data_IF_477621704788
#
_entry.id   IF_477621704788
#
_cell.length_a   1.000
_cell.length_b   1.000
_cell.length_c   1.000
_cell.angle_alpha   90.00
_cell.angle_beta   90.00
_cell.angle_gamma   90.00
#
_symmetry.space_group_name_H-M   'P 1'
#
loop_
_entity.id
_entity.type
_entity.pdbx_description
1 polymer ?
#
# COMPACT_ATOMS: atom_id res chain seq x y z
N UNK A 1 -31.44 18.11 -9.63
CA UNK A 1 -31.45 18.11 -7.95
C UNK A 1 -30.13 19.21 -7.02
N UNK A 2 -31.39 19.76 -6.48
CA UNK A 2 -30.19 20.24 -5.08
C UNK A 2 -28.45 19.44 -4.72
N UNK A 3 -27.65 19.29 -4.38
CA UNK A 3 -26.54 18.65 -3.91
C UNK A 3 -27.08 18.43 -2.15
N UNK A 4 -26.49 17.00 -1.84
CA UNK A 4 -26.21 16.77 -0.57
C UNK A 4 -25.86 17.81 0.34
N UNK A 5 -26.22 18.64 1.23
CA UNK A 5 -25.78 19.42 1.90
C UNK A 5 -24.32 18.49 2.81
N UNK A 6 -24.60 17.39 3.15
CA UNK A 6 -23.05 17.07 3.84
C UNK A 6 -22.18 17.38 2.94
N UNK A 7 -22.43 16.24 1.70
CA UNK A 7 -21.61 15.44 0.80
C UNK A 7 -21.01 17.16 0.19
N UNK A 8 -21.38 18.18 -0.11
CA UNK A 8 -21.14 19.70 -0.44
C UNK A 8 -20.18 20.13 0.74
N UNK A 9 -20.41 20.47 1.81
CA UNK A 9 -19.56 20.45 2.61
C UNK A 9 -18.21 19.84 2.77
N UNK A 10 -18.12 18.31 2.98
CA UNK A 10 -17.43 17.72 2.60
C UNK A 10 -16.75 17.85 1.81
N UNK A 11 -16.86 18.04 0.34
CA UNK A 11 -16.13 18.26 -0.96
C UNK A 11 -15.70 20.00 -0.33
N UNK A 12 -16.19 20.52 0.30
CA UNK A 12 -15.76 22.20 0.45
C UNK A 12 -14.38 22.48 1.35
N UNK A 13 -14.86 20.93 2.68
CA UNK A 13 -13.71 20.51 3.15
C UNK A 13 -12.73 19.73 2.63
N UNK A 14 -12.30 18.94 1.80
CA UNK A 14 -11.26 18.73 0.97
C UNK A 14 -10.54 19.66 0.10
N UNK A 15 -11.24 20.48 -0.31
CA UNK A 15 -11.14 21.35 -0.83
C UNK A 15 -9.73 22.62 -0.38
N UNK A 16 -9.80 22.83 0.66
CA UNK A 16 -9.19 23.85 1.67
C UNK A 16 -7.57 23.63 1.72
N UNK A 17 -6.81 24.38 1.84
CA UNK A 17 -5.25 23.95 1.90
C UNK A 17 -4.53 23.38 3.47
N UNK A 18 -5.78 23.70 4.41
CA UNK A 18 -5.16 22.96 5.65
C UNK A 18 -6.79 22.91 6.27
N UNK A 19 -6.40 21.96 7.47
CA UNK A 19 -7.29 21.43 8.18
C UNK A 19 -6.95 21.08 9.85
N UNK A 20 -8.55 21.56 10.92
CA UNK A 20 -7.93 21.18 12.03
C UNK A 20 -8.66 20.03 12.21
N UNK A 21 -7.66 19.05 13.14
CA UNK A 21 -8.34 17.46 13.71
C UNK A 21 -9.89 17.89 13.96
N UNK A 22 -10.61 18.30 14.36
CA UNK A 22 -11.96 19.03 14.59
C UNK A 22 -13.16 18.52 13.69
N UNK A 23 -12.33 19.60 12.09
CA UNK A 23 -13.04 19.22 11.07
C UNK A 23 -13.34 18.15 10.39
N UNK A 24 -12.39 17.56 10.81
CA UNK A 24 -12.31 15.83 10.05
C UNK A 24 -12.94 14.77 10.60
N UNK A 25 -13.77 15.16 11.43
CA UNK A 25 -14.03 13.73 12.61
C UNK A 25 -14.94 12.55 11.88
N UNK A 26 -15.79 12.63 11.06
CA UNK A 26 -16.31 12.14 10.14
C UNK A 26 -15.68 10.86 9.25
N UNK A 27 -14.59 11.70 9.22
CA UNK A 27 -13.56 11.12 7.99
C UNK A 27 -12.28 9.83 8.59
N UNK A 28 -12.65 9.98 10.22
CA UNK A 28 -11.42 9.26 10.50
C UNK A 28 -11.54 7.65 9.79
N UNK A 29 -10.21 7.27 9.72
CA UNK A 29 -10.41 5.96 8.88
C UNK A 29 -9.71 4.74 9.94
N UNK A 30 -10.53 3.55 9.88
CA UNK A 30 -10.00 2.15 10.63
C UNK A 30 -8.24 1.96 9.75
N UNK A 31 -7.67 1.64 10.73
CA UNK A 31 -6.66 0.68 10.59
C UNK A 31 -6.33 -0.19 10.01
N UNK A 32 -5.73 -1.15 8.97
CA UNK A 32 -5.80 -1.93 8.04
C UNK A 32 -5.85 -3.13 8.90
N UNK A 33 -5.05 -3.38 10.29
CA UNK A 33 -5.21 -4.33 10.92
C UNK A 33 -6.04 -4.83 11.97
N UNK A 34 -6.47 -3.27 12.33
CA UNK A 34 -8.22 -3.06 12.66
C UNK A 34 -8.69 -3.74 12.26
N UNK A 35 -9.14 -3.47 10.76
CA UNK A 35 -10.36 -4.18 10.20
C UNK A 35 -9.87 -5.47 9.81
N UNK A 36 -8.79 -6.15 9.62
CA UNK A 36 -8.58 -7.31 9.13
C UNK A 36 -8.83 -8.34 10.83
N UNK A 37 -8.48 -7.73 11.57
CA UNK A 37 -8.38 -8.67 12.94
C UNK A 37 -10.34 -8.57 13.29
N UNK A 38 -10.90 -7.85 12.86
CA UNK A 38 -12.59 -7.46 12.97
C UNK A 38 -12.73 -9.10 11.71
N UNK A 39 -12.42 -8.35 10.82
CA UNK A 39 -12.96 -9.50 9.83
C UNK A 39 -12.41 -11.24 10.29
N UNK A 40 -11.46 -10.91 10.79
CA UNK A 40 -11.12 -12.39 11.29
C UNK A 40 -12.01 -12.90 12.35
N UNK A 41 -12.86 -12.39 13.25
CA UNK A 41 -13.00 -12.37 14.27
C UNK A 41 -15.06 -12.80 13.79
N UNK A 42 -15.69 -12.08 13.05
CA UNK A 42 -16.96 -11.44 12.76
C UNK A 42 -17.22 -11.55 11.16
N UNK A 43 -15.86 -11.79 10.12
CA UNK A 43 -16.37 -11.76 9.04
C UNK A 43 -17.02 -13.24 8.28
N UNK A 44 -17.21 -13.40 7.20
CA UNK A 44 -16.19 -12.86 6.47
C UNK A 44 -17.38 -11.27 5.97
N UNK A 45 -16.26 -9.92 6.04
CA UNK A 45 -16.66 -9.02 6.20
C UNK A 45 -16.49 -8.30 4.21
N UNK A 46 -18.09 -8.09 3.54
CA UNK A 46 -18.03 -7.68 1.97
C UNK A 46 -18.25 -6.50 1.71
N UNK A 47 -18.91 -5.83 2.51
CA UNK A 47 -19.59 -4.39 2.36
C UNK A 47 -19.64 -3.73 3.49
N UNK A 48 -18.67 -2.09 2.73
CA UNK A 48 -17.76 -1.29 3.48
C UNK A 48 -18.86 -0.37 3.92
N UNK A 49 -20.18 0.21 4.76
CA UNK A 49 -21.20 1.04 4.66
C UNK A 49 -21.34 2.95 4.47
N UNK A 50 -19.53 2.49 5.44
CA UNK A 50 -19.66 4.31 5.32
C UNK A 50 -17.75 4.29 4.85
N UNK A 51 -17.56 4.50 3.32
CA UNK A 51 -16.22 4.42 3.36
C UNK A 51 -16.38 5.57 1.85
N UNK A 52 -14.74 5.68 1.43
CA UNK A 52 -14.73 6.50 0.03
C UNK A 52 -13.78 5.49 -0.71
N UNK A 53 -13.61 6.14 -2.18
CA UNK A 53 -12.72 4.77 -2.32
C UNK A 53 -11.29 4.83 -1.93
N UNK A 54 -10.41 5.72 -1.27
CA UNK A 54 -9.29 6.05 -1.16
C UNK A 54 -9.22 5.30 0.50
N UNK A 55 -10.31 5.12 1.11
CA UNK A 55 -10.18 3.99 2.47
C UNK A 55 -11.16 3.51 2.55
N UNK A 56 -11.74 2.41 1.55
CA UNK A 56 -12.67 2.04 1.64
C UNK A 56 -12.20 0.19 2.43
N UNK A 57 -12.64 -0.78 2.98
CA UNK A 57 -11.65 -1.71 3.46
C UNK A 57 -12.78 -3.12 2.54
N UNK A 58 -13.70 -2.73 2.06
CA UNK A 58 -14.46 -4.06 1.24
C UNK A 58 -14.35 -3.21 -0.90
N UNK A 59 -14.23 -4.36 -1.25
CA UNK A 59 -15.10 -3.72 -2.54
C UNK A 59 -15.61 -2.83 -3.24
N UNK A 60 -17.02 -3.91 -2.40
CA UNK A 60 -18.23 -3.03 -2.50
C UNK A 60 -17.89 -1.99 -1.16
N UNK A 61 -18.48 -0.41 -1.42
CA UNK A 61 -18.88 0.27 -0.50
C UNK A 61 -19.72 1.51 -0.86
N UNK A 62 -19.93 1.95 -0.03
CA UNK A 62 -21.44 3.24 0.18
C UNK A 62 -20.56 4.36 0.38
N UNK A 63 -20.52 5.59 -0.63
CA UNK A 63 -20.19 6.89 -0.47
C UNK A 63 -20.81 8.11 0.57
N UNK A 64 -20.65 8.93 0.50
CA UNK A 64 -21.89 10.20 1.28
C UNK A 64 -22.53 9.89 0.17
N UNK A 65 -22.26 10.28 -1.14
CA UNK A 65 -23.26 10.40 -1.97
C UNK A 65 -24.12 9.54 -2.46
N UNK A 66 -23.47 7.83 -2.08
CA UNK A 66 -24.51 7.02 -2.36
C UNK A 66 -25.48 6.75 -1.51
N UNK A 67 -25.45 7.70 -0.16
CA UNK A 67 -26.06 7.46 1.29
C UNK A 67 -26.62 6.33 1.49
N UNK A 68 -25.60 5.37 2.82
CA UNK A 68 -25.88 3.83 2.93
C UNK A 68 -27.41 4.02 3.63
N UNK A 69 -27.64 4.85 4.25
CA UNK A 69 -29.59 4.58 4.93
C UNK A 69 -30.08 4.79 3.96
N UNK A 70 -30.21 5.19 2.79
CA UNK A 70 -31.21 4.91 1.95
C UNK A 70 -30.79 3.52 0.99
N UNK A 71 -30.23 3.13 0.99
CA UNK A 71 -29.68 1.45 0.68
C UNK A 71 -30.53 0.60 1.48
N UNK A 72 -30.82 -0.53 0.82
CA UNK A 72 -30.89 -1.97 1.23
C UNK A 72 -30.02 -2.72 1.32
N UNK A 73 -29.24 -2.57 2.61
CA UNK A 73 -28.04 -3.23 2.80
C UNK A 73 -28.54 -4.91 2.77
N UNK A 74 -29.78 -5.35 3.84
CA UNK A 74 -29.78 -6.72 3.84
C UNK A 74 -30.00 -7.42 2.28
N UNK A 75 -30.30 -6.78 0.90
CA UNK A 75 -30.51 -7.33 -0.10
C UNK A 75 -29.19 -7.26 -0.91
N UNK A 76 -28.11 -5.99 -0.62
CA UNK A 76 -27.19 -6.57 -1.10
C UNK A 76 -26.08 -7.82 -0.50
N UNK A 77 -26.31 -8.16 1.09
CA UNK A 77 -25.65 -8.68 0.94
C UNK A 77 -26.14 -10.42 0.80
N UNK A 78 -27.60 -10.19 0.92
CA UNK A 78 -27.94 -11.65 -0.30
C UNK A 78 -26.95 -11.83 -1.07
N UNK A 79 -26.73 -11.21 -2.39
CA UNK A 79 -25.97 -11.32 -3.03
C UNK A 79 -24.48 -11.73 -2.91
N UNK A 80 -23.89 -10.78 -2.06
CA UNK A 80 -22.08 -10.88 -1.76
C UNK A 80 -21.97 -12.41 -0.91
N UNK A 81 -22.79 -12.43 -0.16
CA UNK A 81 -22.72 -14.00 1.00
C UNK A 81 -21.84 -13.57 1.65
N UNK A 82 -22.42 -12.12 2.79
CA UNK A 82 -21.46 -11.97 4.02
C UNK A 82 -22.13 -11.16 5.20
N UNK A 83 -21.19 -10.46 5.54
CA UNK A 83 -21.30 -9.17 7.06
C UNK A 83 -21.19 -7.76 5.95
N UNK A 84 -22.05 -6.96 6.52
CA UNK A 84 -21.12 -5.53 6.37
C UNK A 84 -20.61 -4.94 7.51
N UNK A 85 -19.89 -4.29 7.13
CA UNK A 85 -18.90 -3.69 7.80
C UNK A 85 -19.16 -1.91 8.27
N UNK A 86 -18.69 -1.62 9.43
CA UNK A 86 -19.43 -0.20 9.68
C UNK A 86 -18.34 0.69 10.77
N UNK A 87 -17.87 2.23 10.04
CA UNK A 87 -16.99 3.09 11.36
C UNK A 87 -17.51 4.45 11.09
N UNK A 88 -18.73 4.26 11.57
CA UNK A 88 -19.92 5.26 11.41
C UNK A 88 -18.92 6.60 11.10
N UNK A 89 -19.78 7.66 11.17
CA UNK A 89 -19.97 9.32 11.20
C UNK A 89 -20.53 9.70 12.55
N UNK A 90 -20.01 10.47 13.12
CA UNK A 90 -20.35 10.70 14.66
C UNK A 90 -20.90 12.21 14.02
N UNK A 91 -21.28 12.32 12.99
CA UNK A 91 -22.06 14.52 13.02
C UNK A 91 -22.96 14.24 13.59
N UNK A 92 -23.40 15.44 13.76
CA UNK A 92 -25.06 15.34 14.19
C UNK A 92 -25.70 14.78 12.86
N UNK A 93 -26.82 14.38 13.26
CA UNK A 93 -27.68 14.10 12.26
C UNK A 93 -27.87 14.78 11.04
N UNK A 94 -27.84 15.21 9.79
CA UNK A 94 -28.07 15.54 8.78
C UNK A 94 -29.19 15.18 7.69
N UNK A 95 -29.78 15.82 7.13
CA UNK A 95 -30.86 15.02 6.58
C UNK A 95 -30.79 15.85 4.59
N UNK A 96 -31.12 14.93 4.06
CA UNK A 96 -31.26 15.97 2.57
C UNK A 96 -32.75 15.54 2.09
N UNK A 97 -33.76 15.83 1.77
CA UNK A 97 -35.17 15.79 1.12
C UNK A 97 -35.52 13.98 2.11
N UNK A 98 -35.67 14.85 3.57
CA UNK A 98 -36.33 13.82 3.97
C UNK A 98 -35.59 12.24 4.53
N UNK A 99 -34.63 12.10 3.89
CA UNK A 99 -33.25 10.90 3.94
C UNK A 99 -32.15 11.36 5.03
N UNK A 100 -31.94 10.50 6.10
CA UNK A 100 -30.55 11.04 6.79
C UNK A 100 -29.29 10.26 5.94
N UNK A 101 -28.27 11.42 6.23
CA UNK A 101 -26.61 11.02 5.71
C UNK A 101 -25.87 10.71 6.79
N UNK A 102 -26.02 11.16 7.61
CA UNK A 102 -25.51 10.70 9.31
C UNK A 102 -26.39 11.17 10.66
N UNK A 103 -25.75 10.73 11.14
CA UNK A 103 -26.12 10.22 12.72
C UNK A 103 -26.39 9.10 13.50
N UNK A 104 -25.38 8.91 14.39
CA UNK A 104 -25.05 7.40 14.74
C UNK A 104 -26.81 7.42 15.35
N UNK A 105 -27.68 7.82 16.19
CA UNK A 105 -29.04 6.99 16.20
C UNK A 105 -29.71 6.78 15.01
N UNK A 106 -30.16 7.39 13.89
CA UNK A 106 -30.59 6.69 12.65
C UNK A 106 -29.41 5.59 12.00
N UNK A 107 -28.57 5.59 11.98
CA UNK A 107 -27.28 4.06 11.87
C UNK A 107 -27.69 3.29 12.56
N UNK A 108 -27.70 3.32 13.63
CA UNK A 108 -27.92 1.92 14.73
C UNK A 108 -29.35 1.51 14.41
N UNK A 109 -30.31 2.58 14.05
CA UNK A 109 -31.90 2.06 13.92
C UNK A 109 -32.16 1.17 12.44
N UNK A 110 -31.32 1.71 11.84
CA UNK A 110 -30.95 1.11 10.28
C UNK A 110 -30.55 -0.44 10.28
N UNK A 111 -29.44 -0.34 10.83
CA UNK A 111 -28.56 -1.82 11.37
C UNK A 111 -29.89 -2.39 11.43
N UNK A 112 -30.59 -2.01 12.83
CA UNK A 112 -31.84 -3.42 13.45
C UNK A 112 -32.62 -3.51 12.76
N UNK A 113 -33.16 -2.43 11.24
CA UNK A 113 -34.12 -2.71 10.40
C UNK A 113 -34.19 -3.95 9.59
N UNK A 114 -32.48 -3.36 9.14
CA UNK A 114 -31.62 -4.37 7.59
C UNK A 114 -30.98 -5.81 8.59
N UNK A 115 -30.98 -6.02 10.05
CA UNK A 115 -30.74 -6.83 10.29
C UNK A 115 -31.99 -8.02 10.60
N UNK A 116 -33.23 -7.52 10.98
CA UNK A 116 -34.49 -8.02 11.00
C UNK A 116 -35.36 -8.73 9.72
N UNK A 117 -34.33 -7.91 8.57
CA UNK A 117 -34.36 -8.99 7.25
C UNK A 117 -33.15 -9.55 6.58
N UNK A 118 -32.49 -10.29 7.54
CA UNK A 118 -31.88 -11.09 7.82
C UNK A 118 -30.17 -10.63 7.54
N UNK A 119 -29.89 -9.93 7.13
CA UNK A 119 -28.21 -9.48 7.21
C UNK A 119 -27.58 -9.62 8.48
N UNK A 120 -26.32 -9.46 7.97
CA UNK A 120 -25.10 -9.37 9.07
C UNK A 120 -24.63 -7.64 9.19
N UNK A 121 -23.79 -7.25 10.36
CA UNK A 121 -23.56 -6.37 10.50
C UNK A 121 -22.49 -5.68 11.69
N UNK A 122 -21.21 -5.50 11.30
CA UNK A 122 -20.28 -5.46 12.35
C UNK A 122 -19.55 -3.81 12.42
N UNK A 123 -20.35 -3.08 13.79
CA UNK A 123 -19.97 -1.60 13.92
C UNK A 123 -18.44 -1.83 14.31
N UNK A 124 -17.69 -0.64 14.12
CA UNK A 124 -16.68 -0.29 14.78
C UNK A 124 -17.06 1.02 15.47
N UNK A 125 -17.22 1.08 16.61
CA UNK A 125 -17.86 1.99 17.51
C UNK A 125 -17.24 2.57 19.05
N UNK A 126 -17.84 3.98 19.38
CA UNK A 126 -17.28 4.11 20.45
C UNK A 126 -18.44 3.36 21.77
N UNK A 127 -17.26 2.97 22.77
CA UNK A 127 -17.89 2.02 23.95
C UNK A 127 -18.63 3.41 24.43
N UNK A 128 -19.97 3.83 24.40
CA UNK A 128 -20.94 5.12 24.89
C UNK A 128 -22.37 4.62 25.35
N UNK A 129 -22.60 3.72 26.45
CA UNK A 129 -23.26 3.39 26.90
C UNK A 129 -24.21 4.36 28.01
N UNK A 130 -23.60 5.52 28.06
CA UNK A 130 -25.02 6.72 28.32
C UNK A 130 -25.30 7.63 26.87
N UNK A 131 -25.12 7.19 25.54
CA UNK A 131 -25.45 7.14 24.56
C UNK A 131 -26.91 6.76 24.34
N UNK A 132 -27.62 7.31 23.50
CA UNK A 132 -29.09 7.03 23.22
C UNK A 132 -28.79 6.36 22.11
N UNK A 133 -28.10 6.13 21.58
CA UNK A 133 -27.51 5.67 19.88
C UNK A 133 -26.86 4.34 20.16
N UNK A 134 -26.82 3.86 21.64
CA UNK A 134 -25.90 2.75 22.01
C UNK A 134 -26.66 1.73 21.82
N UNK A 135 -26.18 0.52 20.90
CA UNK A 135 -27.12 -0.50 20.88
C UNK A 135 -26.79 -1.92 21.49
N UNK A 136 -28.30 -1.02 21.94
CA UNK A 136 -28.73 -2.51 23.20
C UNK A 136 -29.29 -3.59 22.63
N UNK A 137 -29.57 -3.20 21.52
CA UNK A 137 -30.10 -4.87 20.83
C UNK A 137 -29.54 -5.18 19.68
N UNK A 138 -27.97 -4.63 19.88
CA UNK A 138 -27.15 -5.70 19.14
C UNK A 138 -26.93 -7.29 20.08
N UNK A 139 -26.74 -8.37 18.78
CA UNK A 139 -26.80 -10.05 19.31
C UNK A 139 -25.32 -10.17 20.16
N UNK A 140 -24.32 -9.12 19.96
CA UNK A 140 -23.12 -9.15 20.48
C UNK A 140 -22.44 -7.89 20.62
N UNK A 141 -22.07 -7.63 21.44
CA UNK A 141 -20.68 -6.24 21.90
C UNK A 141 -19.63 -7.04 22.62
N UNK A 142 -18.21 -6.64 21.80
CA UNK A 142 -17.11 -6.94 22.13
C UNK A 142 -16.38 -6.09 22.33
N UNK A 143 -16.23 -5.67 23.60
CA UNK A 143 -15.47 -4.56 24.38
C UNK A 143 -14.12 -4.24 23.83
N UNK A 144 -13.28 -3.34 23.49
CA UNK A 144 -11.96 -3.81 23.35
C UNK A 144 -11.32 -3.26 24.13
N UNK A 145 -10.32 -3.29 25.14
CA UNK A 145 -9.41 -3.78 26.12
C UNK A 145 -7.79 -2.92 25.36
N UNK A 146 -7.94 -1.50 25.96
CA UNK A 146 -7.04 -0.28 25.30
C UNK A 146 -7.95 0.46 23.85
N UNK A 147 -7.40 1.41 24.55
CA UNK A 147 -7.82 2.82 22.91
C UNK A 147 -7.12 2.18 21.47
N UNK A 148 -7.96 2.64 20.72
CA UNK A 148 -7.74 2.36 19.28
C UNK A 148 -6.94 3.97 18.89
N UNK A 149 -6.30 3.92 17.95
CA UNK A 149 -6.04 4.83 16.40
C UNK A 149 -6.73 4.92 15.96
N UNK A 150 -7.20 6.12 14.91
CA UNK A 150 -7.58 5.93 13.81
C UNK A 150 -6.32 6.72 12.96
N UNK A 151 -6.36 6.46 11.35
CA UNK A 151 -5.62 7.32 10.54
C UNK A 151 -6.02 8.66 10.12
N UNK A 152 -6.04 8.98 9.60
CA UNK A 152 -6.45 10.40 9.16
C UNK A 152 -6.29 10.01 7.49
N UNK A 153 -7.43 10.89 7.07
CA UNK A 153 -7.99 11.20 5.57
C UNK A 153 -6.67 10.80 4.26
N UNK A 154 -6.54 10.92 3.30
CA UNK A 154 -5.16 10.80 2.59
C UNK A 154 -4.93 12.22 2.24
N UNK A 155 -5.96 13.06 1.99
CA UNK A 155 -5.88 14.29 1.43
C UNK A 155 -6.14 15.12 3.26
N UNK A 156 -5.61 15.01 4.04
CA UNK A 156 -5.56 16.02 5.38
C UNK A 156 -4.50 16.33 5.40
N UNK A 157 -4.45 17.56 5.66
CA UNK A 157 -3.02 18.89 5.68
C UNK A 157 -3.35 19.42 7.54
N UNK A 158 -2.74 19.30 7.72
CA UNK A 158 -2.17 19.65 9.31
C UNK A 158 -1.86 21.54 8.81
N UNK A 159 -3.27 21.87 9.79
CA UNK A 159 -3.21 23.55 9.93
C UNK A 159 -1.88 24.13 10.76
N UNK A 160 -1.15 23.13 11.88
CA UNK A 160 -0.09 23.73 12.57
C UNK A 160 0.34 22.25 12.91
N UNK A 161 1.23 22.35 13.61
CA UNK A 161 2.51 21.52 14.48
C UNK A 161 1.17 20.70 15.84
N UNK A 162 0.11 21.17 16.11
CA UNK A 162 -1.45 20.64 17.48
C UNK A 162 -2.11 20.10 16.03
N UNK A 163 -2.03 20.09 15.17
CA UNK A 163 -3.24 19.34 14.34
C UNK A 163 -2.54 18.04 13.94
N UNK A 164 -1.56 17.49 14.43
CA UNK A 164 -0.70 16.29 14.00
C UNK A 164 -1.74 15.27 15.15
N UNK A 165 -2.25 14.01 15.05
CA UNK A 165 -2.41 13.19 15.97
C UNK A 165 -1.90 12.87 17.05
N UNK A 166 -2.55 12.93 18.27
CA UNK A 166 -1.36 12.61 19.73
C UNK A 166 -1.93 11.66 19.93
N UNK A 167 -2.26 10.48 19.35
CA UNK A 167 -2.31 9.11 20.10
C UNK A 167 -3.95 8.90 20.47
N UNK A 168 -4.51 7.72 21.12
CA UNK A 168 -5.45 6.75 20.61
C UNK A 168 -6.49 7.79 21.37
N UNK A 169 -8.11 7.77 20.33
CA UNK A 169 -9.06 8.42 20.60
C UNK A 169 -9.59 8.01 21.90
N UNK A 170 -10.53 6.92 21.47
CA UNK A 170 -11.13 6.47 22.52
C UNK A 170 -11.87 5.27 22.79
N UNK A 171 -12.10 4.03 23.86
CA UNK A 171 -12.69 3.05 24.23
C UNK A 171 -13.60 2.76 23.20
N UNK A 172 -12.71 1.53 22.72
CA UNK A 172 -13.68 1.29 21.19
C UNK A 172 -14.85 -0.14 21.73
N UNK A 173 -15.73 -0.32 21.04
CA UNK A 173 -16.66 -1.39 21.08
C UNK A 173 -17.03 -2.14 19.53
N UNK A 174 -17.34 -3.61 19.79
CA UNK A 174 -17.45 -4.02 17.91
C UNK A 174 -18.97 -4.40 18.60
N UNK A 175 -20.26 -3.78 17.86
CA UNK A 175 -21.51 -4.13 17.89
C UNK A 175 -21.66 -5.14 16.75
N UNK A 176 -22.22 -6.34 17.01
CA UNK A 176 -22.62 -7.28 16.10
C UNK A 176 -23.93 -7.58 15.73
N UNK A 177 -24.92 -7.31 14.93
CA UNK A 177 -26.30 -7.62 14.53
C UNK A 177 -25.94 -8.69 13.50
N UNK A 178 -26.57 -9.59 13.95
CA UNK A 178 -26.64 -11.09 13.31
C UNK A 178 -27.74 -11.80 14.19
N UNK A 179 -28.77 -12.21 13.47
CA UNK A 179 -29.72 -12.99 14.43
C UNK A 179 -29.39 -14.72 14.51
N UNK A 180 -27.95 -15.22 13.91
CA UNK A 180 -27.65 -16.38 13.57
C UNK A 180 -27.12 -16.71 15.01
N UNK A 181 -26.05 -14.97 14.94
CA UNK A 181 -24.96 -15.17 16.93
C UNK A 181 -25.46 -16.70 17.63
N UNK A 182 -25.03 -17.31 18.14
CA UNK A 182 -24.98 -18.22 19.40
C UNK A 182 -23.96 -17.85 20.37
N UNK A 183 -23.29 -16.90 20.03
CA UNK A 183 -21.93 -16.66 20.99
C UNK A 183 -22.61 -15.93 22.64
N UNK A 184 -21.61 -15.42 23.54
CA UNK A 184 -22.19 -14.69 24.40
C UNK A 184 -22.75 -13.20 23.93
N UNK A 185 -23.71 -12.82 24.59
CA UNK A 185 -24.17 -11.37 24.21
C UNK A 185 -23.06 -10.16 24.51
N UNK A 186 -22.02 -10.70 25.15
CA UNK A 186 -21.07 -9.80 25.63
C UNK A 186 -19.53 -10.54 25.40
N UNK A 187 -18.61 -9.70 25.27
CA UNK A 187 -17.02 -10.41 25.09
C UNK A 187 -16.22 -9.31 25.28
N UNK A 188 -14.70 -9.07 25.84
CA UNK A 188 -13.75 -8.46 25.82
C UNK A 188 -12.24 -8.75 24.62
N UNK A 189 -11.98 -8.43 24.17
CA UNK A 189 -10.94 -8.87 23.18
C UNK A 189 -9.31 -7.21 23.67
N UNK A 190 -8.23 -7.87 23.39
CA UNK A 190 -7.39 -7.24 23.77
C UNK A 190 -7.04 -5.89 22.56
N UNK A 191 -7.05 -4.95 22.01
CA UNK A 191 -6.35 -3.79 21.44
C UNK A 191 -4.95 -4.64 20.86
N UNK A 192 -4.30 -5.37 21.32
CA UNK A 192 -2.99 -5.94 20.98
C UNK A 192 -3.20 -7.39 20.43
N UNK A 193 -4.10 -7.85 20.79
CA UNK A 193 -4.49 -9.45 20.35
C UNK A 193 -5.62 -9.19 19.15
N UNK A 194 -6.26 -7.98 18.73
CA UNK A 194 -6.97 -7.18 17.99
C UNK A 194 -5.92 -7.32 16.69
N UNK A 195 -5.20 -6.13 17.05
CA UNK A 195 -3.77 -5.63 15.83
C UNK A 195 -3.18 -7.20 15.43
N UNK A 196 -2.95 -8.13 16.47
CA UNK A 196 -1.53 -9.10 15.94
C UNK A 196 -2.56 -10.20 15.18
N UNK A 197 -4.07 -10.63 15.09
CA UNK A 197 -4.89 -11.22 14.66
C UNK A 197 -4.44 -10.29 12.75
N UNK A 198 -5.22 -9.25 13.10
CA UNK A 198 -5.17 -8.64 11.68
C UNK A 198 -3.84 -9.03 10.84
N UNK A 199 -3.11 -8.17 12.17
CA UNK A 199 -1.16 -8.56 11.29
C UNK A 199 -1.18 -9.69 10.68
N UNK A 200 -1.32 -11.24 11.48
CA UNK A 200 -1.22 -12.25 11.04
C UNK A 200 -2.33 -12.94 9.67
N UNK A 201 -3.60 -12.11 9.55
CA UNK A 201 -4.27 -12.36 8.15
C UNK A 201 -3.82 -11.64 7.20
N UNK A 202 -3.11 -10.24 7.23
CA UNK A 202 -2.30 -9.71 5.86
C UNK A 202 -1.51 -10.50 5.93
N UNK A 203 -0.75 -10.61 6.73
CA UNK A 203 0.95 -11.87 6.67
C UNK A 203 0.10 -13.00 5.31
N UNK A 204 -1.16 -13.70 5.95
CA UNK A 204 -1.73 -14.49 5.16
C UNK A 204 -1.82 -14.57 3.38
N UNK A 205 -2.39 -13.23 3.60
CA UNK A 205 -3.20 -12.58 2.15
C UNK A 205 -1.57 -12.42 1.44
N UNK A 206 -1.02 -11.64 1.74
CA UNK A 206 0.36 -11.13 0.93
C UNK A 206 1.05 -12.96 0.73
N UNK A 207 1.22 -13.61 1.46
CA UNK A 207 2.07 -15.01 1.32
C UNK A 207 1.39 -15.87 0.01
N UNK A 208 -0.09 -15.78 0.75
CA UNK A 208 -0.81 -16.72 -0.96
C UNK A 208 -0.89 -15.66 -2.31
N UNK A 209 -1.11 -14.35 -1.80
CA UNK A 209 -0.77 -13.53 -3.11
C UNK A 209 0.80 -13.89 -3.52
N UNK A 210 1.85 -14.10 -2.88
CA UNK A 210 2.74 -13.97 -3.47
C UNK A 210 3.30 -15.71 -3.95
N UNK A 211 2.53 -16.47 -3.54
CA UNK A 211 2.36 -17.37 -4.00
C UNK A 211 1.84 -17.86 -5.07
N UNK A 212 0.50 -17.53 -4.84
CA UNK A 212 -0.01 -17.28 -6.43
C UNK A 212 0.87 -16.43 -7.81
N UNK A 213 1.17 -15.38 -7.51
CA UNK A 213 1.92 -14.92 -8.21
C UNK A 213 3.23 -15.78 -8.63
N UNK A 214 3.65 -16.63 -7.79
CA UNK A 214 4.66 -17.65 -8.23
C UNK A 214 4.36 -18.55 -8.96
N UNK A 215 3.13 -19.18 -8.50
CA UNK A 215 2.43 -20.21 -9.58
C UNK A 215 2.33 -20.01 -11.01
N UNK A 216 1.73 -18.47 -11.05
CA UNK A 216 1.40 -17.56 -12.30
C UNK A 216 2.33 -17.78 -13.13
N UNK A 217 3.37 -17.39 -12.72
CA UNK A 217 5.04 -17.67 -13.43
C UNK A 217 5.04 -18.88 -13.48
N UNK A 218 5.05 -19.93 -12.86
CA UNK A 218 5.57 -21.52 -13.36
C UNK A 218 4.55 -22.11 -14.51
N UNK A 219 3.43 -21.34 -14.57
CA UNK A 219 1.93 -22.16 -15.37
C UNK A 219 2.40 -21.15 -16.76
N UNK A 220 2.95 -19.76 -17.10
CA UNK A 220 3.43 -19.60 -18.26
C UNK A 220 5.03 -20.22 -18.46
N UNK A 221 5.64 -20.41 -17.53
CA UNK A 221 6.96 -21.49 -18.06
C UNK A 221 6.30 -22.95 -18.53
N UNK A 222 5.64 -23.30 -18.29
CA UNK A 222 4.79 -24.68 -18.47
C UNK A 222 3.98 -24.81 -20.20
N UNK A 223 3.49 -23.51 -20.17
CA UNK A 223 2.87 -23.02 -21.62
C UNK A 223 3.46 -22.18 -22.75
N UNK A 224 4.79 -21.94 -22.26
CA UNK A 224 6.25 -21.97 -23.24
C UNK A 224 6.86 -22.81 -23.69
N UNK A 225 6.51 -24.25 -23.25
CA UNK A 225 7.37 -25.66 -23.79
C UNK A 225 6.86 -25.89 -25.02
N UNK A 226 7.53 -25.71 -26.16
CA UNK A 226 7.35 -25.70 -27.66
C UNK A 226 6.74 -27.33 -27.79
N UNK A 227 5.41 -27.94 -28.29
CA UNK A 227 5.22 -28.90 -28.72
C UNK A 227 5.99 -29.28 -29.98
N UNK A 228 7.18 -30.24 -29.77
CA UNK A 228 7.37 -30.77 -31.00
C UNK A 228 6.66 -31.33 -31.87
N UNK A 229 6.12 -30.63 -32.86
CA UNK A 229 5.11 -31.60 -34.40
C UNK A 229 5.64 -31.59 -34.93
N UNK A 230 6.40 -32.41 -35.49
CA UNK A 230 7.18 -32.91 -36.90
C UNK A 230 6.34 -32.69 -37.94
N UNK A 231 6.93 -31.55 -38.74
CA UNK A 231 6.61 -31.03 -40.42
C UNK A 231 5.47 -31.27 -41.04
N UNK A 232 5.16 -30.84 -41.82
CA UNK A 232 5.16 -30.97 -43.36
C UNK A 232 4.24 -29.51 -43.44
N UNK A 233 5.11 -29.54 -45.41
CA UNK A 233 4.59 -28.41 -46.19
C UNK A 233 3.66 -27.85 -46.81
N UNK A 234 3.19 -26.08 -47.60
CA UNK A 234 2.33 -26.27 -48.42
C UNK A 234 1.04 -25.92 -48.71
N UNK A 235 0.63 -24.73 -48.58
CA UNK A 235 -0.24 -24.05 -49.61
C UNK A 235 -1.25 -22.95 -49.39
N UNK A 236 -1.01 -21.83 -50.09
CA UNK A 236 -2.43 -20.87 -50.82
C UNK A 236 -2.83 -20.00 -50.02
N UNK A 237 -2.79 -18.72 -50.01
CA UNK A 237 -3.69 -17.37 -50.36
C UNK A 237 -4.69 -16.57 -49.98
N UNK A 238 -4.81 -15.31 -49.26
CA UNK A 238 -5.15 -14.17 -49.24
C UNK A 238 -7.04 -14.36 -49.42
N UNK A 239 -7.33 -13.11 -48.74
CA UNK A 239 -7.29 -12.18 -48.09
C UNK A 239 -8.31 -11.46 -47.25
N UNK A 240 -8.67 -10.60 -46.06
CA UNK A 240 -9.64 -9.81 -45.99
C UNK A 240 -8.94 -8.84 -44.76
N UNK A 241 -9.75 -7.52 -44.68
CA UNK A 241 -9.15 -6.26 -44.10
C UNK A 241 -10.27 -6.97 -42.64
N UNK A 242 -9.53 -6.25 -41.10
CA UNK A 242 -10.06 -5.78 -40.31
C UNK A 242 -9.04 -5.39 -39.69
N UNK A 243 -9.10 -4.14 -38.87
CA UNK A 243 -9.25 -3.55 -37.16
C UNK A 243 -7.46 -3.83 -37.28
N UNK A 244 -7.04 -2.92 -36.41
CA UNK A 244 -5.61 -3.05 -35.38
C UNK A 244 -6.23 -2.23 -34.17
N UNK A 245 -6.63 -2.97 -33.73
CA UNK A 245 -6.82 -2.15 -32.13
C UNK A 245 -5.41 -2.46 -31.55
N UNK A 246 -4.89 -1.86 -30.91
CA UNK A 246 -3.91 -1.69 -30.27
C UNK A 246 -3.92 -2.51 -29.06
N UNK A 247 -3.31 -3.95 -28.77
CA UNK A 247 -3.67 -4.84 -27.66
C UNK A 247 -2.81 -3.94 -26.59
N UNK A 248 -3.91 -4.19 -25.75
CA UNK A 248 -3.04 -3.44 -24.48
C UNK A 248 -3.00 -5.25 -23.54
N UNK A 249 -1.53 -5.50 -23.48
CA UNK A 249 -1.34 -6.19 -23.04
C UNK A 249 -1.65 -6.22 -21.20
N UNK A 250 -2.29 -7.72 -21.11
CA UNK A 250 -2.43 -7.59 -19.35
C UNK A 250 -1.80 -7.87 -18.38
N UNK A 251 -2.09 -6.92 -17.49
CA UNK A 251 -1.23 -6.61 -16.59
C UNK A 251 -1.59 -7.34 -15.53
N UNK A 252 -0.48 -8.13 -14.37
CA UNK A 252 0.73 -7.72 -13.70
C UNK A 252 2.17 -7.64 -14.97
N UNK A 253 2.69 -6.39 -15.50
CA UNK A 253 3.55 -6.83 -15.78
C UNK A 253 4.75 -7.21 -15.14
N UNK A 254 5.96 -7.74 -15.97
CA UNK A 254 7.25 -7.60 -15.10
C UNK A 254 7.75 -6.65 -14.77
N UNK A 255 9.16 -6.54 -13.91
CA UNK A 255 10.09 -5.64 -14.28
C UNK A 255 10.97 -5.84 -14.88
N UNK A 256 11.41 -6.48 -15.69
CA UNK A 256 12.47 -6.58 -17.17
C UNK A 256 11.26 -6.25 -18.42
N UNK A 257 10.05 -6.67 -18.39
CA UNK A 257 9.24 -6.05 -19.42
C UNK A 257 8.71 -5.24 -19.26
N UNK A 258 8.32 -4.31 -18.15
CA UNK A 258 8.49 -2.96 -17.92
C UNK A 258 9.80 -1.67 -19.03
N UNK A 259 10.84 -2.17 -18.39
CA UNK A 259 12.23 -1.69 -18.72
C UNK A 259 12.20 -1.86 -20.34
N UNK A 260 12.32 -2.96 -20.76
CA UNK A 260 12.51 -3.32 -22.20
C UNK A 260 11.38 -2.49 -23.09
N UNK A 261 10.22 -2.17 -22.17
CA UNK A 261 8.85 -1.29 -23.06
C UNK A 261 9.54 0.20 -23.12
N UNK A 262 9.91 0.67 -21.99
CA UNK A 262 10.07 1.80 -21.71
C UNK A 262 11.29 2.52 -22.39
N UNK A 263 12.43 1.65 -22.90
CA UNK A 263 13.60 1.42 -23.03
C UNK A 263 15.17 2.49 -21.76
N UNK A 264 14.21 2.79 -20.52
CA UNK A 264 14.70 4.04 -19.55
C UNK A 264 16.01 2.48 -18.50
N UNK A 265 16.77 3.24 -18.34
CA UNK A 265 17.85 2.45 -17.27
C UNK A 265 17.85 2.44 -15.98
N UNK A 266 16.92 3.08 -15.08
CA UNK A 266 16.83 3.26 -13.77
C UNK A 266 15.67 3.16 -13.44
N UNK A 267 15.23 2.60 -12.44
CA UNK A 267 14.19 1.85 -11.56
C UNK A 267 13.84 2.79 -10.76
N UNK A 268 14.25 3.70 -10.29
CA UNK A 268 14.76 4.43 -9.18
C UNK A 268 13.54 4.71 -8.19
N UNK A 269 12.05 5.39 -9.04
CA UNK A 269 11.28 6.26 -8.50
C UNK A 269 9.98 4.99 -7.63
N UNK A 270 10.09 3.97 -8.67
CA UNK A 270 9.39 2.59 -8.55
C UNK A 270 9.57 2.10 -7.61
N UNK A 271 10.70 1.39 -7.52
CA UNK A 271 11.66 1.13 -6.50
C UNK A 271 11.53 1.87 -4.75
N UNK A 272 11.61 3.31 -4.53
CA UNK A 272 11.60 4.48 -3.97
C UNK A 272 10.04 4.19 -3.25
N UNK A 273 8.98 3.89 -4.30
CA UNK A 273 7.74 3.82 -3.51
C UNK A 273 6.87 2.75 -3.48
N UNK A 274 7.87 1.14 -4.12
CA UNK A 274 6.78 0.75 -3.88
C UNK A 274 7.58 -0.68 -3.42
N UNK A 275 9.31 -0.35 -3.01
CA UNK A 275 9.65 -1.40 -3.13
C UNK A 275 10.54 -1.94 -4.70
N UNK A 276 11.75 -2.54 -4.50
CA UNK A 276 12.36 -3.13 -5.30
C UNK A 276 12.05 -4.70 -5.05
N UNK A 277 11.33 -5.55 -6.67
CA UNK A 277 10.49 -6.69 -6.41
C UNK A 277 10.40 -7.10 -7.88
N UNK A 278 10.53 -8.41 -8.23
CA UNK A 278 10.40 -8.87 -9.70
C UNK A 278 8.88 -8.69 -10.30
N UNK A 279 7.84 -8.77 -9.41
CA UNK A 279 6.74 -8.26 -10.19
C UNK A 279 5.65 -7.41 -9.51
N UNK A 280 5.77 -6.45 -9.90
CA UNK A 280 4.68 -4.88 -9.93
C UNK A 280 2.90 -5.52 -9.26
N UNK A 281 2.20 -5.08 -8.57
CA UNK A 281 1.04 -5.14 -8.64
C UNK A 281 0.06 -4.14 -9.81
N UNK A 282 -1.23 -4.33 -10.22
CA UNK A 282 -1.71 -4.00 -11.51
C UNK A 282 -1.59 -2.48 -11.13
N UNK A 283 -1.87 -1.67 -9.96
CA UNK A 283 -1.78 -0.73 -9.58
C UNK A 283 -0.56 0.24 -9.68
N UNK A 284 0.63 -0.79 -9.12
CA UNK A 284 1.67 0.00 -9.30
C UNK A 284 2.45 0.05 -10.32
N UNK A 285 1.86 -1.10 -11.67
CA UNK A 285 2.69 -0.92 -12.64
C UNK A 285 1.91 0.27 -13.49
N UNK A 286 0.81 0.40 -13.37
CA UNK A 286 0.38 2.07 -13.98
C UNK A 286 1.39 2.69 -13.73
N UNK A 287 1.86 3.47 -12.14
CA UNK A 287 2.52 4.35 -11.92
C UNK A 287 3.70 3.54 -12.45
N UNK A 288 4.40 2.62 -12.57
CA UNK A 288 5.86 2.30 -13.24
C UNK A 288 6.26 2.88 -14.61
N UNK A 289 5.31 2.67 -15.09
CA UNK A 289 5.78 3.06 -16.96
C UNK A 289 5.63 4.62 -16.69
N UNK A 290 4.48 5.36 -16.14
CA UNK A 290 4.87 6.90 -16.34
C UNK A 290 5.79 7.08 -15.23
N UNK A 291 6.24 6.82 -14.04
CA UNK A 291 7.51 7.30 -13.55
C UNK A 291 8.55 6.51 -13.76
N UNK A 292 8.96 5.76 -14.67
CA UNK A 292 10.28 5.36 -15.16
C UNK A 292 10.41 6.23 -16.62
N UNK A 293 9.68 6.88 -16.98
CA UNK A 293 9.78 8.48 -17.93
C UNK A 293 10.50 9.68 -17.51
N UNK A 294 9.65 9.82 -16.33
CA UNK A 294 9.91 11.10 -15.76
C UNK A 294 11.30 11.71 -14.93
N UNK A 295 11.48 12.65 -15.31
CA UNK A 295 13.07 13.36 -14.98
C UNK A 295 12.94 13.64 -13.33
N UNK A 296 13.79 13.01 -12.65
CA UNK A 296 14.04 12.92 -10.84
C UNK A 296 14.23 14.92 -10.77
N UNK A 297 14.60 15.33 -11.43
CA UNK A 297 15.21 16.63 -11.68
C UNK A 297 14.04 17.80 -11.82
N UNK A 298 12.66 17.61 -12.99
CA UNK A 298 11.45 18.18 -13.23
C UNK A 298 10.63 17.26 -13.44
N UNK A 299 9.98 16.63 -12.54
CA UNK A 299 8.67 15.53 -13.09
C UNK A 299 7.32 16.20 -13.97
N UNK A 300 7.09 15.94 -14.83
CA UNK A 300 6.07 16.96 -15.62
C UNK A 300 4.63 15.38 -15.54
N UNK A 301 4.70 14.38 -14.79
CA UNK A 301 3.47 13.83 -15.31
C UNK A 301 3.27 13.44 -13.81
N UNK A 302 1.83 13.78 -12.84
CA UNK A 302 1.47 13.31 -11.54
C UNK A 302 2.58 13.96 -10.55
N UNK A 303 2.14 14.42 -9.81
CA UNK A 303 3.32 15.03 -8.42
C UNK A 303 4.04 13.63 -7.73
N UNK A 304 5.16 13.10 -8.21
CA UNK A 304 6.04 11.94 -7.29
C UNK A 304 6.40 13.17 -5.93
N UNK A 305 5.70 12.30 -4.72
CA UNK A 305 6.42 13.08 -3.73
C UNK A 305 7.76 13.49 -3.43
N UNK A 306 7.89 14.52 -2.94
CA UNK A 306 9.33 15.17 -2.50
C UNK A 306 9.91 13.80 -1.86
N UNK A 307 8.99 13.39 -0.93
CA UNK A 307 9.74 12.12 -0.11
C UNK A 307 10.26 10.67 -0.82
N UNK A 308 9.13 10.43 -1.86
CA UNK A 308 10.01 9.43 -2.71
C UNK A 308 10.69 9.48 -3.80
N UNK A 309 11.02 10.70 -4.08
CA UNK A 309 12.39 11.71 -5.08
C UNK A 309 13.37 11.60 -4.28
N UNK A 310 13.34 11.84 -2.82
CA UNK A 310 14.59 12.11 -1.51
C UNK A 310 15.36 10.54 -2.16
N UNK A 311 13.98 9.70 -1.81
CA UNK A 311 14.73 8.39 -1.45
C UNK A 311 15.13 7.57 -2.77
N UNK A 312 14.53 7.95 -3.82
CA UNK A 312 14.86 7.41 -5.40
C UNK A 312 16.53 7.79 -6.00
N UNK A 313 16.67 9.37 -5.34
CA UNK A 313 18.67 9.89 -5.52
C UNK A 313 19.46 9.13 -4.81
N UNK A 314 18.90 8.51 -3.12
CA UNK A 314 19.58 7.57 -2.51
C UNK A 314 20.20 6.44 -3.22
N UNK A 315 18.82 5.94 -3.96
CA UNK A 315 18.49 4.75 -4.23
C UNK A 315 19.52 4.45 -5.52
N UNK A 316 19.63 5.49 -6.58
CA UNK A 316 20.33 5.96 -7.92
C UNK A 316 21.58 6.09 -7.59
N UNK A 317 22.00 6.98 -6.38
CA UNK A 317 23.49 7.00 -6.26
C UNK A 317 23.89 5.49 -5.93
N UNK A 318 23.72 4.42 -5.12
CA UNK A 318 23.62 3.29 -4.98
C UNK A 318 23.66 2.78 -5.93
N UNK A 319 22.98 2.74 -6.79
CA UNK A 319 23.30 2.16 -8.28
C UNK A 319 24.45 2.50 -8.60
N UNK A 320 24.30 3.19 -8.95
CA UNK A 320 25.88 3.88 -9.73
C UNK A 320 27.01 3.66 -9.22
N UNK A 321 27.10 3.80 -8.37
CA UNK A 321 28.05 3.37 -7.25
C UNK A 321 28.49 1.96 -7.52
N UNK A 322 27.87 1.21 -7.26
CA UNK A 322 27.71 -0.70 -7.49
C UNK A 322 28.36 -0.46 -8.70
N UNK A 323 27.45 0.19 -9.93
CA UNK A 323 27.98 -0.27 -11.32
C UNK A 323 29.29 0.58 -11.21
N UNK A 324 29.54 1.06 -11.19
CA UNK A 324 31.22 1.49 -11.22
C UNK A 324 32.29 0.87 -10.59
N UNK A 325 32.12 0.76 -9.58
CA UNK A 325 33.15 -0.73 -9.08
C UNK A 325 32.79 -1.90 -9.80
N UNK A 326 31.67 -2.38 -10.14
CA UNK A 326 31.83 -3.27 -10.67
C UNK A 326 32.15 -3.60 -12.26
N UNK A 327 31.88 -2.42 -12.87
CA UNK A 327 32.83 -2.04 -14.35
C UNK A 327 34.12 -1.90 -13.75
N UNK A 328 34.64 -1.09 -13.07
CA UNK A 328 36.47 -1.27 -12.75
C UNK A 328 36.53 -2.88 -12.11
N UNK A 329 36.16 -3.63 -11.29
CA UNK A 329 36.60 -5.06 -11.03
C UNK A 329 36.85 -5.78 -12.81
N UNK A 330 35.85 -5.85 -12.91
CA UNK A 330 35.58 -6.42 -14.39
C UNK A 330 36.91 -6.57 -15.41
N UNK A 331 37.28 -4.83 -15.40
CA UNK A 331 38.58 -4.16 -16.11
C UNK A 331 40.10 -4.64 -15.33
N UNK A 332 39.96 -4.76 -14.31
CA UNK A 332 41.42 -4.56 -13.76
C UNK A 332 41.44 -5.84 -12.49
N UNK A 333 40.81 -6.94 -12.25
CA UNK A 333 40.87 -8.03 -11.56
C UNK A 333 41.01 -9.51 -12.66
N UNK A 334 41.43 -10.19 -11.78
CA UNK A 334 40.95 -11.90 -12.48
C UNK A 334 39.43 -12.41 -12.51
N UNK A 335 39.29 -13.23 -13.31
CA UNK A 335 37.85 -13.27 -13.37
C UNK A 335 37.22 -14.18 -11.62
N UNK A 336 38.21 -15.32 -11.48
CA UNK A 336 38.05 -16.02 -10.64
C UNK A 336 38.28 -15.20 -9.20
N UNK A 337 38.77 -13.74 -8.85
CA UNK A 337 38.48 -12.95 -7.84
C UNK A 337 37.58 -11.94 -7.69
N UNK A 338 36.75 -11.85 -8.97
CA UNK A 338 35.63 -10.08 -9.21
C UNK A 338 34.53 -10.75 -8.30
N UNK A 339 33.93 -11.72 -7.95
CA UNK A 339 33.04 -11.87 -6.87
C UNK A 339 33.44 -11.14 -5.76
N UNK A 340 34.94 -11.88 -4.57
CA UNK A 340 35.12 -11.41 -3.52
C UNK A 340 35.48 -9.96 -3.40
N UNK A 341 36.28 -9.81 -4.92
CA UNK A 341 36.81 -8.23 -4.76
C UNK A 341 35.72 -7.07 -4.63
N UNK A 342 34.78 -7.37 -5.23
CA UNK A 342 33.55 -6.49 -5.98
C UNK A 342 32.53 -6.26 -4.26
N UNK A 343 32.64 -7.45 -3.63
CA UNK A 343 32.03 -7.46 -2.42
C UNK A 343 32.50 -6.48 -1.65
N UNK A 344 33.60 -7.05 -1.46
CA UNK A 344 34.71 -6.14 -0.91
C UNK A 344 34.83 -4.74 -0.63
N UNK A 345 34.58 -4.18 -2.43
CA UNK A 345 35.16 -2.79 -2.79
C UNK A 345 34.19 -2.22 -2.19
N UNK A 346 32.19 -2.99 -2.10
CA UNK A 346 30.72 -2.07 -2.02
C UNK A 346 31.25 -2.02 -0.65
N UNK A 347 31.44 -3.04 0.42
CA UNK A 347 31.95 -3.03 1.80
C UNK A 347 32.57 -2.00 2.10
N UNK A 348 33.49 -1.35 2.03
CA UNK A 348 35.22 -0.30 2.06
C UNK A 348 34.72 0.90 1.67
N UNK A 349 33.89 1.04 -0.01
CA UNK A 349 33.93 2.51 -0.28
C UNK A 349 32.29 3.19 0.74
N UNK A 350 31.77 1.97 1.69
CA UNK A 350 30.79 2.54 1.96
C UNK A 350 31.09 2.91 3.48
N UNK A 351 31.76 2.54 3.87
CA UNK A 351 32.48 2.64 5.22
C UNK A 351 33.50 4.06 5.21
N UNK A 352 33.95 3.86 3.78
CA UNK A 352 34.79 5.23 3.76
C UNK A 352 34.03 6.93 3.41
N UNK A 353 32.90 6.22 2.54
CA UNK A 353 31.84 7.82 2.33
C UNK A 353 31.09 7.82 3.73
N UNK A 354 31.08 7.41 4.68
CA UNK A 354 30.18 7.75 5.69
C UNK A 354 31.16 8.37 6.66
N UNK A 355 32.95 7.69 6.95
CA UNK A 355 33.26 7.96 7.57
C UNK A 355 34.12 9.62 6.86
N UNK A 356 34.80 9.80 5.74
CA UNK A 356 35.60 10.76 5.38
C UNK A 356 34.91 11.51 4.13
N UNK A 357 33.57 11.12 4.21
CA UNK A 357 32.62 11.73 2.63
C UNK A 357 33.43 11.81 0.97
N UNK A 358 33.66 10.42 1.40
CA UNK A 358 34.44 10.21 0.20
C UNK A 358 33.63 9.95 -1.28
N UNK A 359 33.27 10.38 -2.09
CA UNK A 359 32.43 10.23 -3.40
C UNK A 359 33.23 9.00 -3.96
N UNK A 360 32.78 7.82 -4.60
CA UNK A 360 32.80 6.50 -5.49
C UNK A 360 33.66 6.91 -6.25
N UNK A 361 33.89 7.85 -7.19
CA UNK A 361 34.75 8.39 -7.91
C UNK A 361 36.20 8.05 -7.82
N UNK A 362 36.12 9.24 -6.23
CA UNK A 362 37.77 9.51 -5.78
C UNK A 362 38.08 8.16 -5.11
N UNK A 363 36.95 7.18 -4.38
CA UNK A 363 37.28 5.77 -3.68
C UNK A 363 38.40 4.98 -4.91
N UNK A 364 37.83 5.11 -6.31
CA UNK A 364 38.09 4.48 -7.43
C UNK A 364 39.42 4.76 -7.60
N UNK A 365 39.39 5.99 -7.51
CA UNK A 365 40.85 6.82 -8.20
C UNK A 365 41.62 6.52 -7.40
N UNK A 366 41.06 6.05 -5.76
CA UNK A 366 42.36 5.91 -4.66
C UNK A 366 42.85 4.30 -5.04
N UNK A 367 41.73 3.49 -5.07
CA UNK A 367 42.07 2.02 -5.36
C UNK A 367 42.48 1.77 -6.26
N UNK A 368 42.28 2.25 -7.80
CA UNK A 368 43.41 2.14 -8.79
C UNK A 368 44.76 2.86 -9.21
N UNK A 369 45.16 3.19 -7.84
CA UNK A 369 46.59 3.30 -7.86
C UNK A 369 47.69 3.01 -6.55
N UNK A 370 46.20 1.60 -6.18
CA UNK A 370 47.01 0.51 -5.20
C UNK A 370 47.46 -0.46 -5.65
N UNK A 371 48.51 -0.98 -4.82
CA UNK A 371 49.01 -2.46 -5.32
C UNK A 371 48.03 -3.64 -5.38
N UNK A 372 47.76 -4.53 -6.11
CA UNK A 372 47.01 -5.40 -6.69
C UNK A 372 47.16 -6.39 -4.99
N UNK A 373 48.29 -6.81 -4.48
CA UNK A 373 48.03 -7.31 -3.20
C UNK A 373 47.61 -6.58 -2.01
N UNK A 374 47.30 -5.11 -1.93
CA UNK A 374 46.72 -4.53 -0.83
C UNK A 374 45.12 -4.87 -1.03
N UNK A 375 44.83 -4.88 -1.98
CA UNK A 375 43.09 -4.86 -2.65
C UNK A 375 42.70 -6.49 -2.24
N UNK A 376 43.71 -7.73 -2.04
CA UNK A 376 43.25 -8.59 -1.27
C UNK A 376 42.83 -9.05 -0.28
N UNK A 377 43.20 -7.94 0.84
CA UNK A 377 42.91 -7.86 1.84
C UNK A 377 42.06 -6.87 2.64
N UNK A 378 41.12 -6.79 2.67
CA UNK A 378 40.14 -5.29 3.70
C UNK A 378 40.78 -5.22 4.55
N UNK A 379 41.82 -5.72 5.20
CA UNK A 379 42.89 -4.78 6.37
C UNK A 379 43.55 -3.85 5.51
N UNK A 380 44.52 -4.85 4.54
CA UNK A 380 45.21 -3.87 3.67
C UNK A 380 44.71 -2.66 2.96
N UNK A 381 43.85 -3.21 2.80
CA UNK A 381 42.91 -2.12 1.89
C UNK A 381 42.12 -1.35 2.42
N UNK A 382 41.68 -1.04 3.47
CA UNK A 382 41.60 0.19 4.76
C UNK A 382 42.64 0.97 4.65
N UNK A 383 43.76 0.33 5.17
CA UNK A 383 45.44 0.97 5.75
C UNK A 383 46.18 1.74 4.30
N UNK A 384 45.88 1.15 3.03
CA UNK A 384 46.47 1.72 2.33
C UNK A 384 45.42 3.23 1.66
N UNK A 385 43.98 3.08 1.53
CA UNK A 385 43.48 3.86 1.18
C UNK A 385 43.48 5.22 2.71
N UNK A 386 43.60 4.88 3.90
CA UNK A 386 43.96 5.60 5.10
C UNK A 386 45.31 6.51 4.39
N UNK A 387 46.25 5.79 4.33
CA UNK A 387 47.32 6.20 4.15
C UNK A 387 47.75 7.12 2.79
N UNK A 388 46.82 7.28 1.61
CA UNK A 388 46.92 7.80 0.35
C UNK A 388 46.04 8.92 1.09
N UNK A 389 45.01 9.09 1.46
CA UNK A 389 44.11 10.24 2.29
C UNK A 389 44.79 11.12 3.02
N UNK A 390 45.76 10.74 4.25
CA UNK A 390 46.85 10.95 5.03
C UNK A 390 47.86 12.08 4.20
N UNK A 391 48.38 11.12 3.00
CA UNK A 391 49.27 11.81 2.57
C UNK A 391 49.02 13.12 1.48
N UNK A 392 47.05 12.94 1.07
CA UNK A 392 46.83 14.25 0.28
C UNK A 392 46.22 15.17 1.20
N UNK A 393 46.61 14.71 2.61
CA UNK A 393 45.85 15.88 3.41
C UNK A 393 47.04 16.70 4.17
N UNK A 394 48.49 16.71 3.65
CA UNK A 394 49.75 17.07 3.75
C UNK A 394 50.04 17.68 3.23
#
# INVERSE_FOLDING_TARGET
>A
MTENKYCQALEALRSQSSHELKEVGDQWCTPENIFWGINAMFGPLVLDLFADESNAKCEEFYTAEDNALKQDWSACLAELNGAAFGNPPYSRATQHEGEYTTGMRYIMHHASIMREKGGRYVFLIKAATSEVWWPEDADHIAFIRGRLGFDLPEWFIPKDEKQVPTGAFFAGAIAVFDKTWRGPAMSYISRKDLEARGDAFLKQIRREAERLMKQNVHHIQLQNIPEVIPGTDDAEELPTEESVSAEEKELPLTREDILAKSGTTAWACVSAAFGNKPLYTFSESKFGHTWADDSLESPEIIAVPVDTITRAKVIFEEMTSARMLESWVSEHCPVDLRIDMNDRLIVISEEFRKEYQLGISDFIAIVSNLEFIDLQNARLLRKAIHQTLQESAA
#
